data_IF_074396574582
#
_entry.id   IF_074396574582
#
_cell.length_a   1.000
_cell.length_b   1.000
_cell.length_c   1.000
_cell.angle_alpha   90.00
_cell.angle_beta   90.00
_cell.angle_gamma   90.00
#
_symmetry.space_group_name_H-M   'P 1'
#
loop_
_entity.id
_entity.type
_entity.pdbx_description
1 polymer ?
#
# COMPACT_ATOMS: atom_id res chain seq x y z
N UNK A 1 1.17 8.04 2.61
CA UNK A 1 0.80 7.82 0.85
C UNK A 1 -0.38 7.53 1.01
N UNK A 2 -1.69 7.84 0.76
CA UNK A 2 -3.12 7.03 0.28
C UNK A 2 -2.74 6.32 -0.92
N UNK A 3 -3.51 5.11 -1.22
CA UNK A 3 -2.89 4.35 -2.15
C UNK A 3 -3.65 4.83 -3.14
N UNK A 4 -3.38 4.32 -4.49
CA UNK A 4 -4.51 4.16 -5.37
C UNK A 4 -5.95 3.54 -5.35
N UNK A 5 -6.71 3.78 -5.32
CA UNK A 5 -8.05 2.94 -5.06
C UNK A 5 -8.21 2.57 -6.32
N UNK A 6 -8.68 0.77 -5.87
CA UNK A 6 -9.51 0.11 -7.01
C UNK A 6 -11.35 0.01 -6.26
N UNK A 7 -10.94 0.65 -4.23
CA UNK A 7 -12.17 0.15 -3.84
C UNK A 7 -12.30 1.03 -2.60
N UNK A 8 -13.11 1.44 -1.43
CA UNK A 8 -13.48 2.01 -0.66
C UNK A 8 -14.21 1.69 0.23
N UNK A 9 -14.21 1.65 1.22
CA UNK A 9 -15.08 1.30 2.24
C UNK A 9 -14.95 1.82 3.70
N UNK A 10 -15.85 2.45 4.32
CA UNK A 10 -16.13 3.89 5.39
C UNK A 10 -16.40 2.13 6.31
N UNK A 11 -15.59 2.59 8.01
CA UNK A 11 -15.77 1.07 8.46
C UNK A 11 -16.60 2.37 9.94
N UNK A 12 -16.19 3.11 10.07
CA UNK A 12 -16.79 3.56 11.77
C UNK A 12 -15.52 5.08 11.87
N UNK A 13 -16.74 6.07 12.62
CA UNK A 13 -15.19 7.10 13.51
C UNK A 13 -14.30 7.69 12.32
N UNK A 14 -14.95 7.80 11.18
CA UNK A 14 -14.09 8.79 10.28
C UNK A 14 -13.11 7.47 9.45
N UNK A 15 -12.89 6.35 9.73
CA UNK A 15 -11.86 5.24 9.44
C UNK A 15 -12.59 5.03 8.43
N UNK A 16 -11.82 5.10 7.29
CA UNK A 16 -11.67 4.38 5.66
C UNK A 16 -10.85 3.26 5.16
N UNK A 17 -11.32 2.10 5.07
CA UNK A 17 -10.15 1.13 4.31
C UNK A 17 -9.88 1.84 2.89
N UNK A 18 -9.02 1.40 2.14
CA UNK A 18 -8.80 1.78 0.70
C UNK A 18 -8.06 0.69 0.48
N UNK A 19 -8.54 -0.01 -0.38
CA UNK A 19 -8.21 -1.30 -0.97
C UNK A 19 -7.56 -0.85 -2.26
N UNK A 20 -6.24 -1.20 -2.82
CA UNK A 20 -5.36 -1.43 -3.59
C UNK A 20 -4.82 -1.84 -4.34
N UNK A 21 -5.28 -2.55 -6.02
CA UNK A 21 -4.64 -3.48 -6.35
C UNK A 21 -3.52 -3.57 -7.24
N UNK A 22 -2.49 -2.42 -6.72
CA UNK A 22 -1.46 -1.94 -8.04
C UNK A 22 -0.75 -1.67 -6.82
N UNK A 23 -0.83 -1.55 -5.65
CA UNK A 23 0.28 -1.55 -4.30
C UNK A 23 -0.55 -1.41 -3.18
N UNK A 24 0.35 -1.45 -2.08
CA UNK A 24 -0.53 -1.46 -0.84
C UNK A 24 -1.85 -1.26 -0.48
N UNK A 25 -2.32 -1.83 0.28
CA UNK A 25 -3.73 -1.00 0.97
C UNK A 25 -3.68 -0.41 2.47
N UNK A 26 -4.33 0.57 2.39
CA UNK A 26 -4.08 1.47 3.70
C UNK A 26 -5.53 1.66 4.26
N UNK A 27 -5.21 1.79 5.41
CA UNK A 27 -6.42 2.67 5.92
C UNK A 27 -5.90 3.91 6.71
N UNK A 28 -7.10 4.55 6.24
CA UNK A 28 -6.98 6.37 6.71
C UNK A 28 -8.04 7.14 7.54
N UNK A 29 -7.88 8.65 8.03
CA UNK A 29 -8.52 9.09 8.62
C UNK A 29 -8.88 9.88 8.08
N UNK A 30 -10.18 10.47 8.22
CA UNK A 30 -10.84 11.80 8.03
C UNK A 30 -10.67 12.52 8.70
N UNK A 31 -10.71 13.50 9.03
CA UNK A 31 -10.62 14.50 9.90
C UNK A 31 -11.47 15.73 9.85
N UNK A 32 -11.82 16.67 10.17
CA UNK A 32 -13.19 17.63 10.13
C UNK A 32 -12.05 19.17 10.05
N UNK A 33 -10.72 18.76 10.55
CA UNK A 33 -10.36 19.89 10.67
C UNK A 33 -8.88 19.53 9.70
N UNK A 34 -8.42 20.40 8.97
CA UNK A 34 -6.95 20.26 8.33
C UNK A 34 -5.91 19.77 8.89
N UNK A 35 -5.02 19.11 8.80
CA UNK A 35 -3.82 18.98 9.26
C UNK A 35 -2.47 20.36 8.94
N UNK A 36 -1.04 20.07 9.58
CA UNK A 36 -0.18 20.91 9.33
C UNK A 36 0.17 21.33 8.16
N UNK A 37 0.01 19.83 7.22
CA UNK A 37 0.23 19.69 5.76
C UNK A 37 -1.10 20.39 5.05
N UNK A 38 -2.20 21.10 5.26
CA UNK A 38 -2.96 21.09 4.89
C UNK A 38 -4.35 20.43 4.28
N UNK A 39 -3.44 18.61 4.72
CA UNK A 39 -4.77 17.81 4.66
C UNK A 39 -6.14 17.59 5.30
N UNK A 40 -6.68 16.58 4.96
CA UNK A 40 -7.96 15.94 5.53
C UNK A 40 -7.69 14.48 5.43
N UNK A 41 -7.04 14.27 5.16
CA UNK A 41 -7.00 12.34 5.22
C UNK A 41 -5.90 12.25 5.72
N UNK A 42 -5.70 11.31 6.72
CA UNK A 42 -4.60 11.19 7.73
C UNK A 42 -4.32 9.42 7.47
N UNK A 43 -3.04 9.35 7.26
CA UNK A 43 -3.03 7.85 7.08
C UNK A 43 -2.89 7.28 8.02
N UNK A 44 -2.99 5.67 8.26
CA UNK A 44 -2.92 5.40 9.90
C UNK A 44 -2.02 3.75 9.08
N UNK A 45 -2.41 3.31 8.78
CA UNK A 45 -1.99 1.77 8.73
C UNK A 45 -1.65 1.33 7.34
N UNK A 46 -1.07 0.42 6.70
CA UNK A 46 -0.51 0.36 5.51
C UNK A 46 -0.21 -1.44 5.47
N UNK A 47 -0.89 -2.25 4.11
CA UNK A 47 -0.79 -3.07 4.31
C UNK A 47 -0.04 -3.72 3.36
N UNK A 48 0.89 -4.71 3.15
CA UNK A 48 1.99 -4.85 2.67
C UNK A 48 1.00 -5.52 1.12
N UNK A 49 1.26 -5.41 -0.18
CA UNK A 49 1.15 -6.25 -1.36
C UNK A 49 1.63 -6.33 -2.47
N UNK A 50 2.33 -7.44 -2.63
CA UNK A 50 2.71 -7.84 -4.01
C UNK A 50 2.52 -7.23 -5.46
N UNK A 51 1.51 -6.80 -5.08
CA UNK A 51 0.39 -7.34 -6.59
C UNK A 51 0.61 -5.52 -7.23
N UNK A 52 0.47 -5.55 -8.56
CA UNK A 52 1.07 -6.89 -9.41
C UNK A 52 2.44 -6.95 -9.53
N UNK A 53 2.92 -8.42 -9.90
CA UNK A 53 3.90 -8.81 -9.89
C UNK A 53 4.20 -8.95 -11.48
N UNK A 54 5.09 -8.23 -11.57
CA UNK A 54 5.54 -7.92 -13.50
C UNK A 54 6.20 -9.09 -13.74
N UNK A 55 7.48 -9.06 -12.68
CA UNK A 55 8.72 -10.06 -12.81
C UNK A 55 9.35 -10.44 -11.82
N UNK A 56 9.80 -11.54 -11.92
CA UNK A 56 10.43 -12.00 -10.69
C UNK A 56 11.62 -12.62 -11.04
N UNK A 57 13.09 -12.90 -9.84
CA UNK A 57 14.31 -14.04 -9.77
C UNK A 57 14.23 -14.20 -8.58
N UNK A 58 14.70 -15.71 -8.02
CA UNK A 58 15.38 -16.15 -7.56
C UNK A 58 16.94 -15.91 -7.25
N UNK A 59 17.55 -15.74 -5.81
CA UNK A 59 18.57 -15.16 -5.69
C UNK A 59 18.79 -15.83 -4.07
N UNK A 60 20.31 -16.78 -4.17
CA UNK A 60 20.76 -17.02 -3.24
C UNK A 60 21.59 -15.85 -2.87
N UNK A 61 21.49 -15.11 -2.32
CA UNK A 61 22.25 -13.73 -1.48
C UNK A 61 22.98 -14.39 -0.17
N UNK A 62 22.93 -15.09 0.18
CA UNK A 62 23.58 -15.28 1.92
C UNK A 62 24.41 -16.81 1.46
N UNK A 63 23.98 -17.83 0.26
CA UNK A 63 24.85 -18.83 -0.22
C UNK A 63 24.75 -19.78 1.25
N UNK A 64 23.19 -19.74 1.68
CA UNK A 64 23.36 -20.62 2.77
C UNK A 64 22.12 -21.52 2.40
N UNK A 65 21.45 -21.79 0.65
CA UNK A 65 20.67 -22.50 0.69
C UNK A 65 19.20 -21.97 0.43
N UNK A 66 19.24 -20.72 1.37
CA UNK A 66 17.95 -20.60 1.59
C UNK A 66 17.46 -19.56 0.19
N UNK A 67 16.76 -19.94 -0.77
CA UNK A 67 16.62 -19.20 -1.80
C UNK A 67 15.55 -18.17 -1.73
N UNK A 68 15.87 -16.91 -1.94
CA UNK A 68 15.31 -15.42 -1.79
C UNK A 68 14.30 -15.41 -3.10
N UNK A 69 13.17 -14.83 -3.02
CA UNK A 69 12.52 -14.07 -4.57
C UNK A 69 12.58 -12.56 -4.73
N UNK A 70 13.41 -12.01 -5.74
CA UNK A 70 12.88 -10.83 -5.80
C UNK A 70 11.98 -10.13 -6.47
N UNK A 71 10.91 -9.31 -6.82
CA UNK A 71 10.21 -9.22 -7.56
C UNK A 71 10.09 -7.30 -8.53
N UNK A 72 9.69 -6.93 -9.45
CA UNK A 72 9.15 -6.21 -10.03
C UNK A 72 7.97 -5.90 -9.30
N UNK A 73 7.38 -5.05 -8.50
CA UNK A 73 5.88 -4.97 -7.68
C UNK A 73 5.20 -3.39 -8.11
N UNK A 74 3.97 -3.75 -8.52
CA UNK A 74 3.28 -2.32 -8.20
C UNK A 74 3.19 -1.22 -9.83
N UNK A 75 2.77 -0.51 -9.32
CA UNK A 75 2.75 0.56 -10.94
C UNK A 75 2.09 1.49 -10.87
N UNK A 76 2.77 2.52 -11.82
CA UNK A 76 1.97 3.92 -11.50
C UNK A 76 1.47 4.18 -12.85
N UNK A 77 0.45 5.33 -12.13
CA UNK A 77 -0.46 5.78 -13.63
C UNK A 77 0.53 7.04 -13.51
N UNK A 78 1.15 7.81 -14.98
CA UNK A 78 0.97 9.27 -14.72
C UNK A 78 0.02 9.47 -15.96
#
# INVERSE_FOLDING_TARGET
DIPIPECMTYLDNGVVFVGSRLGDSALVRLSATRDEASQYVLPMETFTSLAPILDMCVVDLEKQGQNQLITCSGILFK
#
